data_IF_621878529383
#
_entry.id   IF_621878529383
#
_cell.length_a   1.000
_cell.length_b   1.000
_cell.length_c   1.000
_cell.angle_alpha   90.00
_cell.angle_beta   90.00
_cell.angle_gamma   90.00
#
_symmetry.space_group_name_H-M   'P 1'
#
loop_
_entity.id
_entity.type
_entity.pdbx_description
1 polymer ?
#
# COMPACT_ATOMS: atom_id res chain seq x y z
N UNK A 1 20.24 0.32 7.01
CA UNK A 1 18.83 0.14 6.33
C UNK A 1 17.73 0.14 6.13
N UNK A 2 16.66 0.95 5.84
CA UNK A 2 15.24 0.43 6.55
C UNK A 2 14.72 -0.63 5.91
N UNK A 3 14.35 -1.26 6.33
CA UNK A 3 13.19 -2.59 5.95
C UNK A 3 11.80 -2.36 6.43
N UNK A 4 11.10 -2.63 5.34
CA UNK A 4 9.47 -2.31 5.85
C UNK A 4 8.86 -3.88 5.78
N UNK A 5 8.22 -3.97 6.42
CA UNK A 5 7.25 -5.57 6.03
C UNK A 5 5.84 -5.25 5.40
N UNK A 6 5.85 -6.01 4.69
CA UNK A 6 4.17 -6.13 4.12
C UNK A 6 3.23 -5.40 5.04
N UNK A 7 2.91 -5.82 6.67
CA UNK A 7 2.28 -5.15 7.34
C UNK A 7 2.37 -3.52 7.48
N UNK A 8 3.43 -3.21 7.42
CA UNK A 8 4.18 -1.84 7.50
C UNK A 8 3.14 -0.94 6.23
N UNK A 9 3.60 -1.83 5.22
CA UNK A 9 2.52 -1.63 3.86
C UNK A 9 1.72 -1.33 3.86
N UNK A 10 1.05 -1.89 4.47
CA UNK A 10 -0.73 -1.75 4.96
C UNK A 10 -0.87 -1.25 5.45
N UNK A 11 -0.80 -0.92 6.24
CA UNK A 11 -0.68 0.71 7.38
C UNK A 11 -0.51 1.70 6.70
N UNK A 12 0.40 1.85 5.97
CA UNK A 12 0.49 3.18 5.16
C UNK A 12 -0.79 3.25 4.15
N UNK A 13 -1.36 1.90 3.68
CA UNK A 13 -2.28 2.09 3.14
C UNK A 13 -3.42 2.42 3.40
N UNK A 14 -3.36 1.78 4.58
CA UNK A 14 -4.51 2.18 5.17
C UNK A 14 -5.05 3.64 6.06
N UNK A 15 -3.73 4.29 6.42
CA UNK A 15 -3.78 5.31 6.87
C UNK A 15 -4.30 6.51 5.82
N UNK A 16 -3.53 6.25 4.45
CA UNK A 16 -3.80 7.57 3.37
C UNK A 16 -5.12 6.86 3.14
N UNK A 17 -5.84 5.79 2.87
CA UNK A 17 -7.72 5.44 2.68
C UNK A 17 -8.14 6.33 3.48
N UNK A 18 -7.55 6.31 5.05
CA UNK A 18 -8.38 7.00 5.93
C UNK A 18 -8.31 8.46 6.10
N UNK A 19 -7.69 9.19 5.51
CA UNK A 19 -7.47 10.53 5.05
C UNK A 19 -7.95 10.75 3.50
N UNK A 20 -7.85 10.33 2.71
CA UNK A 20 -8.00 10.81 1.64
C UNK A 20 -9.45 9.66 0.29
N UNK A 21 -10.37 10.32 0.28
CA UNK A 21 -11.56 9.43 -0.23
C UNK A 21 -10.84 8.80 -1.67
N UNK A 22 -11.17 8.19 -1.65
CA UNK A 22 -11.06 7.43 -3.07
C UNK A 22 -11.11 8.45 -4.24
N UNK A 23 -11.04 8.49 -5.35
CA UNK A 23 -11.24 8.98 -6.76
C UNK A 23 -12.34 8.20 -6.90
N UNK A 24 -12.82 9.00 -8.32
CA UNK A 24 -13.39 8.93 -9.15
C UNK A 24 -13.30 7.14 -9.42
N UNK A 25 -14.24 6.36 -9.57
CA UNK A 25 -14.20 4.80 -9.96
C UNK A 25 -13.80 4.01 -9.00
N UNK A 26 -14.28 4.40 -7.60
CA UNK A 26 -14.11 3.30 -6.42
C UNK A 26 -11.89 3.14 -6.72
N UNK A 27 -11.02 3.75 -7.56
CA UNK A 27 -10.26 3.69 -7.15
C UNK A 27 -9.39 4.12 -5.63
N UNK A 28 -8.21 3.42 -5.16
CA UNK A 28 -7.23 4.06 -4.26
C UNK A 28 -6.77 5.44 -4.07
N UNK A 29 -7.12 6.47 -3.62
CA UNK A 29 -6.34 7.57 -3.20
C UNK A 29 -5.13 7.49 -3.87
N UNK A 30 -4.59 8.82 -4.72
CA UNK A 30 -2.97 8.62 -5.36
C UNK A 30 -1.53 7.98 -4.42
N UNK A 31 -2.26 8.43 -3.33
CA UNK A 31 -1.32 8.06 -2.15
C UNK A 31 -0.66 6.86 -1.79
N UNK A 32 -1.87 5.97 -1.77
CA UNK A 32 -2.62 4.74 -1.41
C UNK A 32 -1.98 3.69 -2.65
N UNK A 33 -2.34 4.39 -3.83
CA UNK A 33 -1.93 3.61 -5.50
C UNK A 33 -0.52 3.21 -5.35
N UNK A 34 0.39 3.98 -5.14
CA UNK A 34 1.77 3.58 -5.05
C UNK A 34 2.47 2.82 -3.89
N UNK A 35 1.47 2.97 -3.07
CA UNK A 35 2.18 1.39 -2.22
C UNK A 35 1.32 0.48 -2.58
N UNK A 36 0.53 0.39 -2.87
CA UNK A 36 -0.85 -0.81 -3.61
C UNK A 36 0.15 -1.64 -4.36
N UNK A 37 1.08 -1.18 -5.46
CA UNK A 37 1.84 -1.88 -6.41
C UNK A 37 2.81 -2.26 -6.05
N UNK A 38 3.70 -2.13 -4.27
CA UNK A 38 4.64 -2.88 -3.57
C UNK A 38 3.66 -3.78 -3.11
N UNK A 39 2.71 -3.75 -1.99
CA UNK A 39 1.88 -4.49 -1.35
C UNK A 39 1.80 -5.60 -2.55
N UNK A 40 1.52 -5.70 -3.43
CA UNK A 40 0.85 -6.67 -4.73
C UNK A 40 1.94 -7.35 -4.81
N UNK A 41 2.73 -6.69 -5.13
CA UNK A 41 4.40 -7.35 -5.91
C UNK A 41 4.78 -8.30 -4.62
N UNK A 42 4.66 -7.54 -3.19
CA UNK A 42 5.15 -8.28 -2.33
C UNK A 42 4.07 -10.00 -2.05
N UNK A 43 2.76 -9.23 -2.03
CA UNK A 43 1.98 -11.03 -2.36
C UNK A 43 2.86 -11.93 -3.48
N UNK A 44 2.61 -11.51 -4.53
CA UNK A 44 3.07 -12.28 -5.36
C UNK A 44 3.90 -13.27 -5.49
N UNK A 45 5.50 -12.60 -4.75
CA UNK A 45 6.53 -12.65 -4.84
C UNK A 45 6.97 -13.54 -3.68
N UNK A 46 5.41 -13.56 -2.61
CA UNK A 46 5.52 -14.49 -1.39
C UNK A 46 7.13 -13.59 -0.30
N UNK A 47 7.01 -12.44 -0.57
CA UNK A 47 8.28 -11.92 0.23
C UNK A 47 7.22 -10.89 1.65
N UNK A 48 7.87 -11.14 2.88
CA UNK A 48 7.34 -10.61 4.13
C UNK A 48 8.30 -8.90 3.99
N UNK A 49 9.31 -8.72 3.38
CA UNK A 49 10.03 -7.27 4.02
C UNK A 49 10.41 -6.96 2.19
N UNK A 50 10.48 -5.41 2.33
CA UNK A 50 11.10 -4.87 0.92
C UNK A 50 12.64 -3.77 1.47
#
# INVERSE_FOLDING_TARGET
MDEYTITDIENAINYWRSRQAATDDFAVCPRARVLADAYGAMIYHQRDRI
#
